data_IF_656008469110
#
_entry.id   IF_656008469110
#
_cell.length_a   1.000
_cell.length_b   1.000
_cell.length_c   1.000
_cell.angle_alpha   90.00
_cell.angle_beta   90.00
_cell.angle_gamma   90.00
#
_symmetry.space_group_name_H-M   'P 1'
#
loop_
_entity.id
_entity.type
_entity.pdbx_description
1 polymer ?
#
# COMPACT_ATOMS: atom_id res chain seq x y z
N UNK A 1 -14.87 -81.47 14.22
CA UNK A 1 -13.56 -80.99 13.74
C UNK A 1 -13.35 -79.86 12.34
N UNK A 2 -14.93 -79.73 12.15
CA UNK A 2 -15.17 -78.50 10.95
C UNK A 2 -16.18 -77.66 11.17
N UNK A 3 -16.68 -77.52 12.65
CA UNK A 3 -16.91 -76.16 12.69
C UNK A 3 -16.06 -74.91 12.85
N UNK A 4 -15.15 -75.14 14.04
CA UNK A 4 -14.28 -74.30 14.49
C UNK A 4 -13.50 -73.79 13.13
N UNK A 5 -13.17 -74.28 12.47
CA UNK A 5 -12.31 -73.66 11.14
C UNK A 5 -13.03 -72.73 10.48
N UNK A 6 -14.24 -72.80 10.67
CA UNK A 6 -15.67 -71.41 9.50
C UNK A 6 -15.39 -70.58 10.22
N UNK A 7 -15.53 -70.36 11.23
CA UNK A 7 -15.81 -69.60 13.06
C UNK A 7 -14.30 -68.44 12.48
N UNK A 8 -13.29 -69.16 12.11
CA UNK A 8 -11.37 -68.30 12.40
C UNK A 8 -11.70 -68.07 10.99
N UNK A 9 -12.05 -68.36 9.71
CA UNK A 9 -12.11 -67.87 8.67
C UNK A 9 -13.03 -66.50 8.65
N UNK A 10 -14.33 -66.63 8.93
CA UNK A 10 -14.74 -65.29 9.16
C UNK A 10 -15.12 -64.11 10.27
N UNK A 11 -13.46 -64.53 10.98
CA UNK A 11 -13.03 -63.43 11.87
C UNK A 11 -11.79 -63.19 11.18
N UNK A 12 -11.58 -63.57 10.52
CA UNK A 12 -10.13 -62.98 9.69
C UNK A 12 -10.42 -62.29 8.39
N UNK A 13 -11.32 -62.49 7.60
CA UNK A 13 -11.80 -61.60 6.79
C UNK A 13 -12.55 -60.43 7.12
N UNK A 14 -13.09 -60.35 8.33
CA UNK A 14 -13.69 -59.00 8.91
C UNK A 14 -12.16 -58.76 9.51
N UNK A 15 -11.87 -59.00 10.17
CA UNK A 15 -10.26 -58.58 10.48
C UNK A 15 -9.29 -57.38 8.91
N UNK A 16 -9.91 -58.14 8.08
CA UNK A 16 -9.11 -57.28 6.77
C UNK A 16 -9.90 -56.45 6.15
N UNK A 17 -11.14 -55.74 6.18
CA UNK A 17 -12.07 -55.13 6.60
C UNK A 17 -11.83 -53.69 7.11
N UNK A 18 -11.49 -53.96 8.31
CA UNK A 18 -10.61 -52.66 9.19
C UNK A 18 -9.79 -51.84 8.85
N UNK A 19 -8.68 -52.55 8.25
CA UNK A 19 -6.94 -52.00 7.83
C UNK A 19 -7.46 -50.77 6.70
N UNK A 20 -8.23 -50.69 6.28
CA UNK A 20 -8.79 -50.09 5.07
C UNK A 20 -9.28 -48.38 4.52
N UNK A 21 -9.18 -47.88 5.50
CA UNK A 21 -9.22 -46.68 5.29
C UNK A 21 -8.75 -45.43 6.15
N UNK A 22 -7.57 -45.96 6.54
CA UNK A 22 -6.78 -44.30 6.93
C UNK A 22 -6.12 -43.60 6.08
N UNK A 23 -7.67 -42.68 5.41
CA UNK A 23 -7.26 -41.23 4.76
C UNK A 23 -5.58 -40.63 5.32
N UNK A 24 -5.23 -40.90 5.28
CA UNK A 24 -3.80 -40.07 5.54
C UNK A 24 -4.34 -38.84 4.66
N UNK A 25 -4.79 -37.75 5.21
CA UNK A 25 -4.22 -36.23 4.08
C UNK A 25 -3.05 -36.39 3.76
N UNK A 26 -2.66 -37.00 2.88
CA UNK A 26 -1.67 -36.51 2.12
C UNK A 26 -1.22 -34.99 2.44
N UNK A 27 -0.38 -34.87 3.72
CA UNK A 27 -0.18 -32.97 3.67
C UNK A 27 1.21 -33.40 2.89
N UNK A 28 1.36 -33.21 1.07
CA UNK A 28 1.83 -32.62 0.53
C UNK A 28 1.87 -31.76 0.71
N UNK A 29 2.73 -30.68 1.14
CA UNK A 29 3.52 -29.58 1.04
C UNK A 29 3.75 -28.82 -0.14
N UNK A 30 2.55 -28.35 -0.80
CA UNK A 30 2.83 -28.08 -2.33
C UNK A 30 3.87 -26.70 -2.96
N UNK A 31 4.46 -26.10 -1.98
CA UNK A 31 6.06 -25.55 -2.35
C UNK A 31 6.17 -24.44 -1.38
N UNK A 32 6.69 -24.22 -1.25
CA UNK A 32 6.99 -22.36 -0.77
C UNK A 32 6.91 -21.20 -1.82
N UNK A 33 6.32 -19.92 -0.86
CA UNK A 33 6.13 -18.80 -1.73
C UNK A 33 6.72 -17.78 -1.14
N UNK A 34 7.67 -17.34 -1.58
CA UNK A 34 9.00 -16.13 -1.18
C UNK A 34 8.12 -14.63 -1.75
N UNK A 35 7.48 -14.20 -0.92
CA UNK A 35 7.22 -12.75 -0.61
C UNK A 35 8.13 -11.83 -0.19
N UNK A 36 8.23 -10.47 -0.91
CA UNK A 36 9.31 -9.26 -0.50
C UNK A 36 8.60 -8.11 -0.64
N UNK A 37 7.69 -7.89 0.59
CA UNK A 37 6.84 -6.74 1.15
C UNK A 37 7.10 -6.22 2.03
N UNK A 38 6.62 -4.70 2.28
CA UNK A 38 6.67 -3.79 2.82
C UNK A 38 6.78 -4.55 4.55
N UNK A 39 7.10 -3.45 5.35
CA UNK A 39 6.77 -3.93 6.94
C UNK A 39 5.60 -4.15 6.88
N UNK A 40 4.77 -5.04 7.99
CA UNK A 40 3.81 -4.64 8.49
C UNK A 40 2.83 -4.45 7.40
N UNK A 41 2.50 -5.05 6.28
CA UNK A 41 1.91 -4.77 5.01
C UNK A 41 1.13 -6.04 4.37
N UNK A 42 1.10 -7.26 5.16
CA UNK A 42 0.41 -8.48 4.49
C UNK A 42 -0.19 -8.84 6.55
N UNK A 43 -1.45 -9.03 6.26
CA UNK A 43 -1.96 -9.76 7.51
C UNK A 43 -1.48 -10.93 7.95
N UNK A 44 -0.98 -11.40 9.50
CA UNK A 44 -0.18 -12.49 9.54
C UNK A 44 -1.37 -13.96 9.18
N UNK A 45 -2.55 -13.36 9.91
CA UNK A 45 -3.98 -14.30 9.53
C UNK A 45 -4.43 -14.52 8.45
N UNK A 46 -3.83 -13.61 7.38
CA UNK A 46 -4.23 -13.33 6.21
C UNK A 46 -3.79 -14.54 5.36
N UNK A 47 -1.89 -14.73 5.45
CA UNK A 47 -0.82 -15.79 5.36
C UNK A 47 -1.52 -16.93 5.90
N UNK A 48 -1.53 -17.41 7.45
CA UNK A 48 -2.20 -18.51 7.67
C UNK A 48 -3.02 -19.42 7.04
N UNK A 49 -4.30 -18.23 6.64
CA UNK A 49 -5.12 -18.65 6.04
C UNK A 49 -4.88 -19.16 4.26
N UNK A 50 -3.99 -18.46 3.62
CA UNK A 50 -4.08 -19.28 2.62
C UNK A 50 -3.23 -20.35 2.87
N UNK A 51 -2.26 -20.33 4.00
CA UNK A 51 -1.10 -21.27 3.73
C UNK A 51 -2.47 -22.94 4.08
N UNK A 52 -3.36 -22.63 5.04
CA UNK A 52 -4.51 -23.49 5.60
C UNK A 52 -5.09 -24.27 4.63
N UNK A 53 -5.54 -23.01 3.49
CA UNK A 53 -6.14 -23.45 2.21
C UNK A 53 -5.54 -23.97 0.99
N UNK A 54 -4.34 -23.75 0.59
CA UNK A 54 -3.44 -24.08 -0.52
C UNK A 54 -2.85 -25.12 0.24
N UNK A 55 -2.26 -25.19 1.18
CA UNK A 55 -0.60 -26.02 1.53
C UNK A 55 0.57 -25.62 0.81
N UNK A 56 0.21 -24.59 0.48
CA UNK A 56 1.64 -23.20 0.54
C UNK A 56 2.13 -22.63 1.61
N UNK A 57 3.35 -23.47 1.80
CA UNK A 57 3.98 -22.45 2.99
C UNK A 57 4.33 -20.73 2.66
N UNK A 58 4.05 -19.83 3.19
CA UNK A 58 4.39 -18.36 2.80
C UNK A 58 5.92 -17.93 3.73
N UNK A 59 6.64 -17.28 2.94
CA UNK A 59 7.89 -17.13 3.87
C UNK A 59 7.72 -15.31 3.07
N UNK A 60 7.95 -14.52 3.80
CA UNK A 60 7.83 -13.06 3.53
C UNK A 60 9.21 -12.21 4.20
N UNK A 61 10.01 -11.99 3.72
CA UNK A 61 11.24 -10.70 3.34
C UNK A 61 10.25 -9.84 3.30
N UNK A 62 11.24 -8.52 3.94
CA UNK A 62 10.56 -6.94 4.38
C UNK A 62 11.80 -6.19 3.82
N UNK A 63 10.87 -4.87 3.22
CA UNK A 63 11.53 -3.99 2.76
C UNK A 63 11.23 -2.65 3.40
N UNK A 64 12.49 -1.69 3.59
CA UNK A 64 11.92 -0.29 4.00
C UNK A 64 11.88 1.27 2.98
N UNK A 65 12.58 0.78 1.97
CA UNK A 65 12.03 1.71 1.11
C UNK A 65 11.95 0.82 -0.60
N UNK A 66 11.24 1.48 -1.62
CA UNK A 66 11.71 0.77 -3.06
C UNK A 66 12.94 1.15 -3.62
N UNK A 67 13.83 1.78 -3.02
CA UNK A 67 15.53 1.49 -3.56
C UNK A 67 16.27 0.71 -2.51
N UNK A 68 15.82 -0.02 -1.26
CA UNK A 68 16.08 -1.08 -1.25
C UNK A 68 15.58 -2.32 -1.45
N UNK A 69 14.88 -2.28 -1.78
CA UNK A 69 14.15 -3.20 -2.60
C UNK A 69 14.63 -3.54 -3.83
N UNK A 70 14.59 -2.52 -5.06
CA UNK A 70 15.91 -2.33 -5.99
C UNK A 70 16.53 -2.67 -6.25
N UNK A 71 17.77 -2.06 -5.28
CA UNK A 71 19.16 -2.53 -4.84
C UNK A 71 19.16 -3.78 -4.83
N UNK A 72 18.24 -4.32 -3.91
CA UNK A 72 18.60 -6.22 -3.90
C UNK A 72 18.22 -7.22 -4.66
N UNK A 73 16.76 -6.80 -5.86
CA UNK A 73 17.31 -7.51 -6.86
C UNK A 73 17.64 -7.43 -7.56
N UNK A 74 18.49 -6.13 -8.17
CA UNK A 74 19.45 -6.01 -8.84
C UNK A 74 20.93 -6.42 -8.61
N UNK A 75 21.18 -6.81 -7.26
CA UNK A 75 22.58 -7.69 -6.77
C UNK A 75 22.39 -9.14 -6.92
N UNK A 76 21.06 -9.42 -7.70
CA UNK A 76 21.00 -11.27 -8.27
C UNK A 76 19.70 -11.87 -7.17
N UNK A 77 19.01 -10.85 -6.37
CA UNK A 77 17.70 -11.11 -5.73
C UNK A 77 16.61 -11.69 -6.54
N UNK A 78 16.53 -11.42 -7.92
CA UNK A 78 15.67 -11.25 -8.60
C UNK A 78 14.75 -13.00 -8.47
N UNK A 79 15.98 -14.14 -8.70
CA UNK A 79 15.29 -15.68 -8.34
C UNK A 79 15.25 -15.79 -6.93
N UNK A 80 15.10 -15.10 -6.21
CA UNK A 80 14.93 -14.97 -4.58
C UNK A 80 13.44 -15.01 -4.26
N UNK A 81 12.55 -14.79 -4.82
CA UNK A 81 11.43 -13.93 -4.82
C UNK A 81 10.47 -14.56 -5.48
N UNK A 82 9.61 -14.59 -5.32
CA UNK A 82 8.11 -14.88 -6.55
C UNK A 82 7.30 -13.97 -6.60
N UNK A 83 6.64 -13.36 -5.40
CA UNK A 83 5.99 -11.91 -5.83
C UNK A 83 6.47 -10.58 -4.64
N UNK A 84 6.71 -9.83 -5.24
CA UNK A 84 7.54 -8.61 -4.79
C UNK A 84 6.29 -7.21 -4.49
N UNK A 85 6.67 -6.25 -4.04
CA UNK A 85 5.18 -5.17 -3.96
C UNK A 85 6.18 -3.99 -4.23
N UNK A 86 6.51 -3.55 -5.27
CA UNK A 86 6.95 -2.13 -5.46
C UNK A 86 5.91 -0.95 -5.87
N UNK A 87 5.99 0.33 -5.23
CA UNK A 87 5.38 1.43 -5.93
C UNK A 87 5.19 1.43 -7.01
N UNK A 88 4.22 2.23 -8.06
CA UNK A 88 4.00 2.45 -9.05
C UNK A 88 5.13 3.13 -9.53
N UNK A 89 6.07 3.65 -9.61
CA UNK A 89 7.33 4.13 -10.11
C UNK A 89 8.16 3.45 -10.45
N UNK A 90 8.81 2.80 -9.19
CA UNK A 90 9.40 1.20 -9.40
C UNK A 90 8.96 0.35 -10.37
N UNK A 91 7.57 -0.13 -10.11
CA UNK A 91 7.15 -0.96 -11.26
C UNK A 91 6.92 -0.31 -12.54
N UNK A 92 6.93 0.79 -12.98
CA UNK A 92 7.11 1.01 -14.00
C UNK A 92 8.65 0.97 -14.98
N UNK A 93 9.67 1.25 -13.69
CA UNK A 93 11.31 1.15 -14.30
C UNK A 93 11.33 -0.70 -13.96
N UNK A 94 10.48 -1.17 -13.85
CA UNK A 94 10.73 -2.84 -13.36
C UNK A 94 10.33 -3.30 -14.48
N UNK A 95 8.99 -2.92 -14.93
CA UNK A 95 8.70 -2.99 -16.71
C UNK A 95 9.79 -2.70 -18.16
N UNK A 96 10.19 -1.75 -17.64
CA UNK A 96 10.97 -0.90 -18.39
C UNK A 96 12.61 -2.06 -18.61
N UNK A 97 12.99 -2.77 -17.38
CA UNK A 97 14.12 -3.37 -17.78
C UNK A 97 13.85 -4.22 -18.15
N UNK A 98 12.36 -5.02 -18.18
CA UNK A 98 12.02 -6.52 -18.61
C UNK A 98 12.32 -7.35 -17.26
N UNK A 99 12.06 -6.98 -15.99
CA UNK A 99 12.07 -7.68 -14.66
C UNK A 99 10.88 -8.29 -14.10
N UNK A 100 9.79 -8.20 -15.16
CA UNK A 100 8.39 -8.23 -14.58
C UNK A 100 7.96 -9.79 -15.48
N UNK A 101 7.53 -10.82 -15.32
CA UNK A 101 6.53 -11.77 -16.40
C UNK A 101 5.38 -11.56 -16.19
N UNK A 102 4.86 -11.85 -17.39
CA UNK A 102 3.49 -10.78 -17.89
C UNK A 102 2.43 -12.11 -16.82
N UNK A 103 1.01 -11.67 -16.77
CA UNK A 103 0.59 -11.99 -15.67
C UNK A 103 -0.45 -13.21 -16.48
N UNK A 104 -1.50 -13.95 -15.85
CA UNK A 104 -1.90 -14.68 -16.50
C UNK A 104 -3.12 -14.31 -16.00
N UNK A 105 -4.44 -13.62 -16.42
CA UNK A 105 -5.18 -13.41 -16.15
C UNK A 105 -6.37 -14.39 -15.46
N UNK A 106 -6.24 -15.06 -16.48
CA UNK A 106 -7.36 -16.65 -15.86
C UNK A 106 -6.97 -17.41 -14.96
N UNK A 107 -6.15 -16.82 -14.03
CA UNK A 107 -5.26 -17.40 -13.13
C UNK A 107 -6.01 -16.60 -11.24
N UNK A 108 -6.49 -15.39 -11.96
CA UNK A 108 -6.54 -14.13 -11.15
C UNK A 108 -7.90 -13.77 -11.43
N UNK A 109 -9.09 -14.67 -11.43
CA UNK A 109 -10.75 -14.01 -11.68
C UNK A 109 -11.27 -12.96 -10.62
N UNK A 110 -10.63 -12.93 -9.57
CA UNK A 110 -10.64 -11.23 -8.43
C UNK A 110 -10.58 -10.20 -9.22
N UNK A 111 -9.32 -9.94 -10.32
CA UNK A 111 -9.27 -9.11 -10.89
C UNK A 111 -10.76 -8.28 -11.15
N UNK A 112 -11.90 -8.60 -11.54
CA UNK A 112 -13.16 -8.27 -11.19
C UNK A 112 -13.31 -7.48 -10.20
N UNK A 113 -12.48 -7.46 -9.27
CA UNK A 113 -13.54 -5.91 -7.98
C UNK A 113 -12.20 -5.28 -8.18
N UNK A 114 -11.17 -5.03 -8.75
CA UNK A 114 -10.36 -3.89 -8.83
C UNK A 114 -10.75 -2.53 -9.35
N UNK A 115 -10.93 -1.83 -8.36
CA UNK A 115 -11.48 -0.07 -8.94
C UNK A 115 -11.20 0.46 -10.28
N UNK A 116 -12.24 0.54 -10.93
CA UNK A 116 -11.93 1.52 -12.58
C UNK A 116 -10.85 2.64 -12.11
N UNK A 117 -10.96 3.47 -11.35
CA UNK A 117 -9.90 4.35 -11.14
C UNK A 117 -8.53 3.97 -11.98
N UNK A 118 -7.76 2.61 -11.21
CA UNK A 118 -6.62 2.12 -12.13
C UNK A 118 -6.71 1.88 -13.66
N UNK A 119 -7.49 2.28 -14.55
CA UNK A 119 -7.48 2.32 -16.02
C UNK A 119 -7.01 3.54 -16.22
N UNK A 120 -7.43 4.40 -15.12
CA UNK A 120 -6.96 6.02 -15.24
C UNK A 120 -5.40 6.04 -14.85
N UNK A 121 -5.00 6.19 -13.55
CA UNK A 121 -3.95 5.92 -12.75
C UNK A 121 -3.18 5.27 -12.39
N UNK A 122 -2.87 4.20 -13.12
CA UNK A 122 -1.89 3.06 -13.63
C UNK A 122 -1.76 3.37 -14.81
N UNK A 123 -1.28 4.33 -15.28
CA UNK A 123 -0.87 4.55 -16.94
C UNK A 123 0.35 3.88 -17.09
N UNK A 124 1.50 3.30 -16.26
CA UNK A 124 2.51 2.13 -16.16
C UNK A 124 2.50 1.11 -17.00
N UNK A 125 1.15 0.49 -16.63
CA UNK A 125 0.81 -1.00 -16.46
C UNK A 125 -0.96 -0.79 -17.19
N UNK A 126 -1.48 -0.27 -18.31
CA UNK A 126 -2.91 0.48 -18.21
C UNK A 126 -3.92 -0.89 -18.55
N UNK A 127 -2.94 -1.88 -18.90
CA UNK A 127 -3.74 -3.70 -18.65
C UNK A 127 -3.65 -4.27 -17.76
N UNK A 128 -2.71 -3.99 -17.13
CA UNK A 128 -2.64 -5.17 -16.00
C UNK A 128 -1.72 -6.08 -16.38
N UNK A 129 -0.91 -5.98 -17.24
CA UNK A 129 0.08 -6.91 -17.94
C UNK A 129 0.87 -8.34 -16.87
N UNK A 130 1.78 -6.52 -16.22
CA UNK A 130 3.05 -7.13 -15.70
C UNK A 130 2.74 -6.88 -13.80
N UNK A 131 1.32 -6.51 -13.34
CA UNK A 131 1.24 -5.57 -12.11
C UNK A 131 -0.27 -5.93 -11.58
N UNK A 132 -0.40 -6.13 -10.52
CA UNK A 132 -1.91 -6.09 -9.96
C UNK A 132 -1.93 -5.05 -8.83
N UNK A 133 -2.70 -4.19 -8.78
CA UNK A 133 -2.67 -3.17 -7.40
C UNK A 133 -2.81 -3.19 -6.42
N UNK A 134 -2.13 -3.25 -5.06
CA UNK A 134 -2.49 -4.12 -3.98
C UNK A 134 -3.10 -3.59 -3.28
N UNK A 135 -2.77 -2.02 -3.03
CA UNK A 135 -3.57 -1.17 -2.42
C UNK A 135 -2.82 0.58 -2.74
N UNK A 136 -4.00 1.38 -3.17
CA UNK A 136 -3.79 3.03 -3.38
C UNK A 136 -4.30 3.74 -2.14
N UNK A 137 -2.80 4.07 -1.90
CA UNK A 137 -3.19 5.46 -0.83
C UNK A 137 -2.47 6.92 -1.16
N UNK A 138 -2.49 7.66 -0.34
CA UNK A 138 -2.45 9.05 -0.78
C UNK A 138 -1.99 9.99 0.85
N UNK A 139 -1.31 10.48 0.88
CA UNK A 139 -1.11 11.50 1.42
C UNK A 139 -2.52 12.81 1.90
N UNK A 140 -2.51 13.34 2.99
CA UNK A 140 -3.47 14.77 3.19
C UNK A 140 -3.62 15.00 4.21
N UNK A 141 -4.60 16.20 4.77
CA UNK A 141 -4.49 16.82 6.08
C UNK A 141 -4.66 16.39 6.61
N UNK A 142 -4.66 15.86 8.51
CA UNK A 142 -5.15 16.28 9.41
C UNK A 142 -5.21 17.59 10.22
N UNK A 143 -6.55 17.93 10.64
CA UNK A 143 -6.31 18.93 11.47
C UNK A 143 -7.07 18.68 12.65
N UNK A 144 -6.44 19.14 13.68
CA UNK A 144 -7.21 19.05 15.16
C UNK A 144 -8.40 20.13 15.57
N UNK A 145 -9.29 19.75 15.50
CA UNK A 145 -10.80 20.77 15.17
C UNK A 145 -10.77 21.44 16.45
N UNK A 146 -10.57 20.81 17.27
CA UNK A 146 -10.76 21.68 18.95
C UNK A 146 -9.56 22.43 19.07
N UNK A 147 -8.43 22.88 18.52
CA UNK A 147 -7.50 23.77 18.30
C UNK A 147 -7.31 24.57 17.04
N UNK A 148 -8.01 24.21 16.05
CA UNK A 148 -7.76 25.02 14.58
C UNK A 148 -8.89 26.06 15.08
N UNK A 149 -8.63 27.43 13.87
CA UNK A 149 -9.44 28.24 13.60
C UNK A 149 -10.47 27.67 12.66
N UNK A 150 -11.91 27.73 13.51
CA UNK A 150 -13.39 27.57 12.70
C UNK A 150 -13.12 27.75 11.40
N UNK A 151 -12.81 28.41 10.68
CA UNK A 151 -13.05 28.71 8.85
C UNK A 151 -11.38 28.41 7.99
N UNK A 152 -10.64 27.29 8.96
CA UNK A 152 -9.40 26.78 7.99
C UNK A 152 -9.82 26.22 6.06
N UNK A 153 -9.40 26.93 5.56
CA UNK A 153 -9.44 25.77 4.11
C UNK A 153 -9.13 24.63 4.12
N UNK A 154 -9.96 24.30 3.01
CA UNK A 154 -9.60 22.39 3.18
C UNK A 154 -8.84 22.43 1.46
N UNK A 155 -7.41 23.08 1.77
CA UNK A 155 -6.55 23.40 0.63
C UNK A 155 -5.17 23.32 0.70
N UNK A 156 -4.34 22.88 0.07
CA UNK A 156 -2.47 23.33 0.68
C UNK A 156 -2.52 24.62 1.31
N UNK A 157 -3.38 25.67 0.80
CA UNK A 157 -2.91 26.95 1.58
C UNK A 157 -2.80 27.04 3.03
N UNK A 158 -3.35 26.26 3.86
CA UNK A 158 -3.57 25.71 4.99
C UNK A 158 -1.87 26.24 6.02
N UNK A 159 -1.10 25.85 4.79
CA UNK A 159 0.19 25.70 5.69
C UNK A 159 0.63 27.18 5.36
N UNK A 160 0.20 28.16 5.06
CA UNK A 160 0.16 29.40 4.79
C UNK A 160 -0.58 30.17 5.61
N UNK A 161 -1.75 29.49 6.31
CA UNK A 161 -2.21 29.72 7.86
C UNK A 161 -1.61 30.08 9.17
N UNK A 162 -0.86 31.73 9.00
CA UNK A 162 0.02 32.37 9.97
C UNK A 162 -0.59 32.05 12.00
N UNK A 163 -2.46 31.78 11.31
CA UNK A 163 -2.45 31.59 12.59
C UNK A 163 -2.49 30.50 13.50
N UNK A 164 -1.94 29.78 12.30
CA UNK A 164 -1.30 28.27 12.92
C UNK A 164 -0.16 27.99 13.05
N UNK A 165 0.78 29.02 12.96
CA UNK A 165 2.56 29.14 12.61
C UNK A 165 2.73 28.63 13.96
N UNK A 166 3.72 27.83 14.06
CA UNK A 166 4.38 26.80 14.79
C UNK A 166 4.27 26.20 15.91
N UNK A 167 2.64 25.90 14.77
CA UNK A 167 1.78 24.37 15.28
C UNK A 167 1.31 23.29 13.64
N UNK A 168 2.15 23.74 12.62
CA UNK A 168 2.15 22.65 11.85
C UNK A 168 3.34 21.71 11.36
N UNK A 169 3.24 20.73 10.70
CA UNK A 169 4.42 20.11 9.93
C UNK A 169 4.56 19.37 8.94
N UNK A 170 4.45 18.98 8.06
CA UNK A 170 5.17 18.22 6.87
C UNK A 170 5.85 17.58 6.38
N UNK A 171 5.40 16.67 5.60
CA UNK A 171 6.16 15.03 5.61
C UNK A 171 7.45 15.52 4.91
N UNK A 172 8.61 14.50 5.67
CA UNK A 172 9.89 14.77 5.47
C UNK A 172 10.24 13.66 4.30
N UNK A 173 9.65 14.26 2.86
CA UNK A 173 9.21 13.59 1.88
C UNK A 173 9.06 14.44 0.22
N UNK A 174 10.15 14.69 -0.28
CA UNK A 174 10.23 15.34 -1.53
C UNK A 174 8.77 15.21 -2.35
N UNK A 175 8.76 14.18 -2.71
CA UNK A 175 7.89 13.91 -3.77
C UNK A 175 6.66 14.19 -3.09
N UNK A 176 6.25 14.19 -1.80
CA UNK A 176 4.94 14.79 -1.13
C UNK A 176 4.79 16.18 -1.26
N UNK A 177 5.82 16.48 -0.78
CA UNK A 177 5.91 18.00 -0.52
C UNK A 177 5.26 18.76 -1.78
N UNK A 178 6.56 18.71 -2.62
CA UNK A 178 7.01 19.35 -4.32
C UNK A 178 5.67 18.93 -4.28
N UNK A 179 5.19 18.03 -4.69
CA UNK A 179 3.98 17.35 -4.75
C UNK A 179 2.83 18.43 -4.48
N UNK A 180 2.10 18.73 -3.68
CA UNK A 180 1.26 19.24 -2.79
C UNK A 180 1.40 20.72 -3.05
N UNK A 181 2.75 21.33 -3.44
CA UNK A 181 3.15 22.41 -4.04
C UNK A 181 2.77 22.79 -5.10
N UNK A 182 3.27 21.97 -6.03
CA UNK A 182 2.38 22.01 -7.57
C UNK A 182 1.42 22.03 -8.23
N UNK A 183 0.47 20.74 -7.02
CA UNK A 183 -1.02 20.98 -7.03
C UNK A 183 -1.49 22.04 -6.79
N UNK A 184 -0.99 23.11 -5.68
CA UNK A 184 -1.64 23.97 -5.06
C UNK A 184 -1.65 24.73 -5.93
N UNK A 185 -0.48 25.06 -6.98
CA UNK A 185 -0.41 25.66 -7.93
C UNK A 185 -0.97 25.75 -9.09
N UNK A 186 -1.73 24.54 -9.33
CA UNK A 186 -2.97 24.03 -10.58
C UNK A 186 -2.03 23.32 -11.56
N UNK A 187 -0.32 22.83 -11.08
CA UNK A 187 0.14 21.87 -11.89
C UNK A 187 0.37 20.55 -11.67
N UNK A 188 0.82 19.55 -12.71
CA UNK A 188 1.42 18.46 -12.15
C UNK A 188 1.42 18.24 -11.18
N UNK A 189 1.86 17.31 -9.79
CA UNK A 189 2.45 16.87 -9.11
C UNK A 189 3.57 16.30 -9.63
N UNK A 190 3.85 15.47 -10.82
CA UNK A 190 5.16 15.01 -11.12
C UNK A 190 5.59 16.05 -12.36
N UNK A 191 5.06 17.47 -12.27
CA UNK A 191 5.85 18.57 -13.25
C UNK A 191 7.16 18.26 -13.48
N UNK A 192 7.94 18.31 -14.26
CA UNK A 192 9.41 18.50 -14.79
C UNK A 192 9.92 19.71 -15.62
N UNK A 193 8.86 20.58 -15.45
CA UNK A 193 8.81 22.16 -15.99
C UNK A 193 10.06 22.60 -14.61
N UNK A 194 10.87 23.58 -14.99
CA UNK A 194 11.86 23.81 -13.91
C UNK A 194 11.22 25.11 -13.87
N UNK A 195 10.88 25.86 -14.17
CA UNK A 195 10.32 27.34 -13.82
C UNK A 195 8.52 27.02 -13.33
N UNK A 196 8.00 26.29 -13.24
CA UNK A 196 7.13 25.53 -12.03
C UNK A 196 7.78 24.92 -11.11
N UNK A 197 8.80 23.77 -11.34
CA UNK A 197 9.58 23.72 -9.86
C UNK A 197 10.22 25.33 -8.93
N UNK A 198 10.51 25.67 -9.74
CA UNK A 198 11.27 27.42 -8.86
C UNK A 198 9.68 27.98 -8.37
N UNK A 199 8.95 27.68 -9.16
CA UNK A 199 7.61 28.13 -8.61
C UNK A 199 7.44 27.77 -6.95
N UNK A 200 6.86 25.78 -6.87
CA UNK A 200 6.30 25.67 -5.96
C UNK A 200 7.89 25.60 -4.86
N UNK A 201 9.17 25.67 -5.14
CA UNK A 201 10.19 25.96 -4.26
C UNK A 201 10.10 27.41 -3.28
N UNK A 202 9.65 28.54 -4.16
CA UNK A 202 9.51 29.23 -3.07
C UNK A 202 8.39 29.63 -3.02
N UNK A 203 6.78 28.67 -3.09
CA UNK A 203 6.05 28.69 -2.44
C UNK A 203 5.96 28.35 -1.15
N UNK A 204 6.87 27.00 -1.11
CA UNK A 204 7.28 26.19 -0.08
C UNK A 204 7.96 26.77 1.12
N UNK A 205 9.21 27.86 0.74
CA UNK A 205 10.42 28.60 1.37
C UNK A 205 9.59 30.03 2.02
N UNK A 206 8.70 30.55 1.01
CA UNK A 206 8.16 31.73 1.69
C UNK A 206 7.21 31.99 2.08
N UNK A 207 6.04 30.89 1.89
CA UNK A 207 4.92 30.89 2.53
C UNK A 207 4.50 29.54 3.52
N UNK A 208 5.03 28.47 3.31
CA UNK A 208 4.70 27.16 3.88
C UNK A 208 5.46 27.20 5.71
N UNK A 209 6.91 26.76 5.05
CA UNK A 209 8.21 26.66 6.01
C UNK A 209 8.17 27.78 6.97
N UNK A 210 7.79 28.75 6.79
CA UNK A 210 7.88 29.74 8.06
C UNK A 210 7.06 29.78 9.13
N UNK A 211 6.04 28.50 9.01
CA UNK A 211 4.80 28.28 9.27
C UNK A 211 5.20 26.67 10.19
N UNK A 212 5.97 26.23 9.98
CA UNK A 212 6.39 25.13 10.23
C UNK A 212 7.18 24.57 11.52
N UNK A 213 6.56 23.85 11.83
CA UNK A 213 7.67 23.41 13.36
C UNK A 213 9.07 22.84 12.73
N UNK A 214 9.00 21.72 11.74
CA UNK A 214 9.43 20.59 10.65
C UNK A 214 8.90 20.01 9.74
N UNK A 215 10.09 18.74 9.51
CA UNK A 215 9.47 18.61 8.45
C UNK A 215 9.59 17.02 8.99
N UNK A 216 8.82 16.25 8.95
CA UNK A 216 8.33 15.05 9.95
C UNK A 216 8.11 13.91 9.24
N UNK A 217 8.40 12.46 8.82
CA UNK A 217 8.33 11.24 8.42
C UNK A 217 7.75 10.44 8.99
N UNK A 218 8.75 10.26 10.71
CA UNK A 218 8.50 9.10 11.37
C UNK A 218 7.71 9.19 12.49
N UNK A 219 7.48 10.55 13.16
CA UNK A 219 6.75 10.68 14.20
C UNK A 219 5.52 11.49 14.18
N UNK A 220 5.63 12.25 13.24
CA UNK A 220 4.49 13.25 12.85
C UNK A 220 3.13 12.87 13.96
N UNK A 221 2.50 11.16 13.79
CA UNK A 221 0.95 10.67 13.91
C UNK A 221 1.10 10.62 15.47
N UNK A 222 2.21 10.82 16.12
CA UNK A 222 2.34 10.13 17.77
C UNK A 222 3.14 12.50 18.05
N UNK A 223 3.36 12.84 17.36
CA UNK A 223 3.01 14.46 17.90
C UNK A 223 2.07 15.26 17.64
N UNK A 224 1.55 14.72 16.93
CA UNK A 224 -0.41 15.24 16.42
C UNK A 224 -1.18 14.95 17.59
N UNK A 225 -0.97 13.76 17.74
CA UNK A 225 -1.99 12.83 19.28
C UNK A 225 -1.70 13.54 20.28
N UNK A 226 -0.39 14.20 20.75
CA UNK A 226 0.42 14.60 22.04
C UNK A 226 -0.27 16.32 21.66
N UNK A 227 -0.72 16.59 20.80
CA UNK A 227 -1.13 18.00 20.51
C UNK A 227 0.02 18.97 20.14
N UNK A 228 1.27 18.25 20.18
CA UNK A 228 2.47 19.54 19.81
C UNK A 228 2.13 20.00 18.22
N UNK A 229 1.39 19.30 17.58
CA UNK A 229 0.94 19.90 16.10
C UNK A 229 -0.53 20.18 16.42
N UNK A 230 -1.22 21.04 15.44
CA UNK A 230 -2.73 21.35 15.03
C UNK A 230 -3.30 20.56 13.61
N UNK A 231 -1.94 20.71 12.71
CA UNK A 231 -2.23 20.45 11.31
C UNK A 231 -0.74 19.65 11.07
N UNK A 232 -0.86 18.75 10.30
CA UNK A 232 -0.07 17.71 9.48
C UNK A 232 -0.34 17.62 8.55
N UNK A 233 0.53 17.36 7.54
CA UNK A 233 0.30 16.68 6.42
C UNK A 233 0.83 15.35 6.29
N UNK A 234 -0.24 14.27 6.02
CA UNK A 234 -0.05 12.91 6.76
C UNK A 234 -0.33 11.99 5.86
N UNK A 235 0.04 10.71 6.30
CA UNK A 235 -0.78 9.50 5.81
C UNK A 235 -1.73 9.13 7.07
N UNK A 236 -3.31 8.96 6.58
CA UNK A 236 -4.52 8.87 7.91
C UNK A 236 -3.99 7.65 8.33
N UNK A 237 -3.48 6.25 8.28
CA UNK A 237 -3.27 5.45 9.07
C UNK A 237 -2.56 5.86 10.05
N UNK A 238 -1.49 6.58 9.91
CA UNK A 238 -0.18 7.07 10.73
C UNK A 238 -0.94 7.90 11.87
N UNK A 239 -1.77 8.71 11.59
CA UNK A 239 -2.36 9.66 12.28
C UNK A 239 -3.51 8.87 13.13
N UNK A 240 -4.36 8.02 12.39
CA UNK A 240 -5.42 7.24 13.60
C UNK A 240 -5.32 5.81 13.98
N UNK A 241 -3.96 5.51 14.00
CA UNK A 241 -3.14 4.71 14.95
C UNK A 241 -3.23 5.23 16.02
N UNK A 242 -2.16 6.36 16.38
CA UNK A 242 -2.11 7.31 17.59
C UNK A 242 -2.78 7.70 18.47
N UNK A 243 -4.46 7.87 17.84
CA UNK A 243 -5.34 8.29 18.64
C UNK A 243 -6.81 7.34 18.79
N UNK A 244 -6.97 7.36 20.09
CA UNK A 244 -8.36 6.45 20.46
C UNK A 244 -9.70 6.84 19.24
N UNK A 245 -10.54 6.14 18.96
CA UNK A 245 -11.18 5.84 18.60
C UNK A 245 -12.40 7.03 19.10
N UNK A 246 -12.22 7.20 20.54
CA UNK A 246 -13.14 7.92 21.06
C UNK A 246 -13.08 9.66 20.52
N UNK A 247 -12.24 9.64 19.95
CA UNK A 247 -10.85 11.50 19.40
C UNK A 247 -11.21 11.62 18.16
N UNK A 248 -11.64 10.56 17.54
CA UNK A 248 -11.75 10.06 15.74
C UNK A 248 -12.65 11.76 15.64
N UNK A 249 -13.52 11.96 16.16
CA UNK A 249 -14.62 13.12 15.69
C UNK A 249 -14.11 14.38 15.71
N UNK A 250 -12.71 14.55 16.29
CA UNK A 250 -12.02 15.67 16.28
C UNK A 250 -10.99 16.25 15.70
N UNK A 251 -10.58 15.01 14.59
CA UNK A 251 -10.16 15.07 13.62
C UNK A 251 -10.63 15.19 12.37
N UNK A 252 -10.04 16.09 11.74
CA UNK A 252 -10.79 16.34 10.48
C UNK A 252 -9.47 16.10 8.77
N UNK A 253 -9.57 14.65 8.53
CA UNK A 253 -8.65 14.27 8.08
C UNK A 253 -9.21 14.23 6.26
N UNK A 254 -8.35 15.19 5.30
CA UNK A 254 -9.20 15.46 4.07
C UNK A 254 -7.89 15.38 2.98
N UNK A 255 -8.31 14.90 1.75
CA UNK A 255 -7.49 14.90 0.78
C UNK A 255 -7.62 16.63 0.12
N UNK A 256 -7.00 17.48 0.14
CA UNK A 256 -7.11 18.92 -0.15
C UNK A 256 -7.92 19.39 -1.82
N UNK A 257 -8.18 19.96 -2.19
CA UNK A 257 -9.30 20.23 -2.86
C UNK A 257 -8.37 20.15 -4.34
N UNK A 258 -7.28 20.67 -4.62
CA UNK A 258 -7.06 20.65 -5.52
C UNK A 258 -5.96 19.26 -6.00
N UNK A 259 -6.47 18.26 -4.83
CA UNK A 259 -5.47 16.92 -4.80
C UNK A 259 -4.24 16.83 -4.02
N UNK A 260 -3.92 15.98 -4.14
CA UNK A 260 -2.63 16.01 -3.58
C UNK A 260 -1.59 14.33 -4.15
N UNK A 261 -0.71 14.12 -3.74
CA UNK A 261 0.06 12.76 -4.39
C UNK A 261 -0.54 11.46 -3.79
N UNK A 262 -0.59 11.39 -4.39
CA UNK A 262 -0.88 9.05 -4.15
C UNK A 262 0.12 8.63 -4.99
N UNK A 263 -0.09 7.29 -4.01
CA UNK A 263 0.92 6.10 -4.65
C UNK A 263 0.10 4.41 -4.57
N UNK A 264 0.40 3.61 -5.56
CA UNK A 264 -0.49 2.55 -6.07
C UNK A 264 1.21 1.98 -5.76
N UNK A 265 0.71 0.84 -4.27
CA UNK A 265 1.43 -0.51 -4.52
C UNK A 265 1.11 -1.97 -5.13
N UNK A 266 2.02 -2.07 -6.03
CA UNK A 266 1.71 -3.37 -6.48
C UNK A 266 2.06 -4.37 -6.12
N UNK A 267 1.36 -5.90 -6.91
CA UNK A 267 1.85 -7.18 -7.05
C UNK A 267 2.48 -7.58 -8.26
N UNK A 268 3.32 -8.12 -8.06
CA UNK A 268 4.44 -8.13 -9.80
C UNK A 268 5.49 -8.92 -9.04
N UNK A 269 4.97 -10.43 -10.24
CA UNK A 269 5.84 -11.78 -10.37
C UNK A 269 7.37 -11.14 -11.01
N UNK A 270 8.59 -11.55 -10.46
CA UNK A 270 9.85 -11.48 -11.55
C UNK A 270 9.71 -12.51 -11.92
N UNK A 271 10.90 -12.02 -13.11
CA UNK A 271 11.20 -13.21 -14.14
C UNK A 271 11.73 -14.27 -13.84
N UNK A 272 12.54 -14.25 -12.64
CA UNK A 272 13.31 -15.38 -11.87
C UNK A 272 12.54 -16.50 -10.99
N UNK A 273 11.31 -15.81 -10.71
CA UNK A 273 10.54 -16.50 -10.29
C UNK A 273 10.19 -18.21 -10.55
N UNK A 274 10.43 -19.12 -9.55
CA UNK A 274 9.89 -20.08 -9.64
C UNK A 274 8.66 -21.07 -9.61
N UNK A 275 7.79 -20.14 -8.98
CA UNK A 275 6.41 -20.81 -8.28
C UNK A 275 5.36 -20.18 -8.83
N UNK A 276 5.24 -19.22 -9.88
CA UNK A 276 4.56 -18.28 -10.48
C UNK A 276 2.83 -18.76 -10.38
N UNK A 277 2.51 -20.08 -10.26
CA UNK A 277 1.45 -20.40 -10.13
C UNK A 277 0.78 -19.99 -8.94
N UNK A 278 1.66 -20.65 -7.99
CA UNK A 278 1.87 -19.72 -6.42
C UNK A 278 1.39 -18.63 -6.34
N UNK A 279 2.01 -17.53 -6.69
CA UNK A 279 2.10 -16.18 -6.74
C UNK A 279 1.06 -15.56 -7.17
N UNK A 280 -0.02 -16.47 -8.85
CA UNK A 280 -1.21 -16.06 -8.91
C UNK A 280 -1.93 -16.21 -8.23
N UNK A 281 -2.15 -17.30 -7.09
CA UNK A 281 -3.24 -17.94 -6.24
C UNK A 281 -3.15 -17.13 -5.29
N UNK A 282 -1.87 -16.36 -4.78
CA UNK A 282 -1.73 -15.65 -3.81
C UNK A 282 -2.12 -13.84 -4.10
N UNK A 283 -2.47 -13.65 -5.46
CA UNK A 283 -3.00 -12.22 -5.58
C UNK A 283 -4.12 -12.71 -5.84
N UNK A 284 -4.88 -13.99 -6.31
CA UNK A 284 -6.10 -13.77 -6.49
C UNK A 284 -6.81 -14.10 -4.71
N UNK A 285 -5.99 -14.64 -3.80
CA UNK A 285 -6.52 -15.22 -2.79
C UNK A 285 -6.73 -13.96 -1.99
N UNK A 286 -5.38 -12.38 -1.93
CA UNK A 286 -5.73 -11.45 -1.84
C UNK A 286 -7.05 -10.64 -1.87
N UNK A 287 -7.33 -10.31 -3.28
CA UNK A 287 -8.02 -9.60 -3.79
C UNK A 287 -9.61 -10.33 -4.01
N UNK A 288 -10.04 -11.75 -2.96
CA UNK A 288 -11.07 -12.03 -2.95
C UNK A 288 -11.68 -10.81 -2.01
N UNK A 289 -12.85 -10.51 -1.92
CA UNK A 289 -13.27 -9.51 -1.03
C UNK A 289 -13.51 -9.38 0.48
N UNK A 290 -13.58 -10.41 0.75
CA UNK A 290 -13.55 -10.83 2.39
C UNK A 290 -12.11 -10.70 2.66
N UNK A 291 -10.93 -11.22 2.04
CA UNK A 291 -9.83 -11.22 2.46
C UNK A 291 -9.02 -10.05 2.22
N UNK A 292 -9.78 -9.02 1.17
CA UNK A 292 -9.06 -7.97 1.25
C UNK A 292 -9.69 -6.68 2.20
N UNK A 293 -10.89 -7.12 2.90
CA UNK A 293 -12.11 -6.19 3.91
C UNK A 293 -10.70 -6.53 5.16
N UNK A 294 -10.31 -7.67 5.36
CA UNK A 294 -9.54 -8.04 6.90
C UNK A 294 -8.09 -7.58 6.58
N UNK A 295 -7.62 -7.01 5.48
CA UNK A 295 -6.50 -6.48 4.98
C UNK A 295 -6.61 -4.96 5.47
N UNK A 296 -7.82 -4.18 4.96
CA UNK A 296 -8.34 -2.86 5.22
C UNK A 296 -8.07 -2.32 6.51
N UNK A 297 -9.07 -3.70 7.49
CA UNK A 297 -9.93 -3.89 8.82
C UNK A 297 -8.52 -3.64 9.59
N UNK A 298 -7.29 -4.55 9.18
CA UNK A 298 -6.09 -4.83 10.36
C UNK A 298 -5.44 -3.86 10.33
N UNK A 299 -5.36 -2.73 9.13
CA UNK A 299 -4.42 -1.64 9.46
C UNK A 299 -4.91 -0.32 8.70
N UNK A 300 -6.68 -0.59 9.26
CA UNK A 300 -6.98 0.74 9.21
C UNK A 300 -7.04 1.26 7.54
N UNK A 301 -6.89 0.85 6.52
CA UNK A 301 -7.26 1.25 5.42
C UNK A 301 -8.50 1.91 4.46
N UNK A 302 -8.57 2.85 3.68
CA UNK A 302 -9.70 3.01 3.07
C UNK A 302 -9.97 1.86 1.79
N UNK A 303 -11.17 1.84 1.64
CA UNK A 303 -11.64 1.09 0.36
C UNK A 303 -11.54 1.74 -0.75
N UNK A 304 -10.30 1.51 -1.26
CA UNK A 304 -9.61 2.14 -2.64
C UNK A 304 -9.50 1.52 -3.61
N UNK A 305 -8.97 0.27 -3.47
CA UNK A 305 -8.75 -0.75 -4.41
C UNK A 305 -9.69 -1.54 -4.79
N UNK A 306 -10.38 -2.69 -3.78
CA UNK A 306 -11.27 -3.74 -4.23
C UNK A 306 -12.71 -3.28 -3.81
N UNK A 307 -13.61 -3.03 -4.69
CA UNK A 307 -14.80 -2.56 -4.87
C UNK A 307 -15.85 -3.41 -4.21
N UNK A 308 -15.09 -5.04 -3.96
CA UNK A 308 -16.67 -5.53 -3.50
C UNK A 308 -16.08 -6.11 -1.94
N UNK A 309 -15.11 -4.92 -1.42
CA UNK A 309 -14.54 -5.12 0.19
C UNK A 309 -15.18 -4.49 1.27
N UNK A 310 -15.37 -3.45 0.79
CA UNK A 310 -16.61 -2.25 1.87
C UNK A 310 -17.78 -2.94 2.29
N UNK A 311 -18.30 -4.49 1.79
CA UNK A 311 -19.17 -5.35 2.49
C UNK A 311 -19.15 -6.07 3.43
N UNK A 312 -17.93 -5.94 3.63
CA UNK A 312 -17.18 -7.10 4.34
C UNK A 312 -16.34 -6.21 5.68
N UNK A 313 -16.32 -5.03 5.28
CA UNK A 313 -15.41 -4.16 6.53
C UNK A 313 -16.09 -4.23 7.88
N UNK A 314 -15.66 -4.59 9.12
CA UNK A 314 -16.06 -4.24 9.98
C UNK A 314 -15.97 -2.76 10.67
N UNK A 315 -14.77 -2.05 9.77
CA UNK A 315 -14.80 -0.09 9.83
C UNK A 315 -15.65 0.65 8.88
N UNK A 316 -16.22 1.29 9.57
CA UNK A 316 -17.34 2.10 9.13
C UNK A 316 -16.99 3.02 8.51
N UNK A 317 -15.82 3.92 8.57
CA UNK A 317 -15.46 5.30 8.34
C UNK A 317 -14.56 5.04 7.86
N UNK A 318 -14.13 5.04 6.17
CA UNK A 318 -12.91 5.54 5.41
C UNK A 318 -12.53 6.97 5.99
N UNK A 319 -11.23 7.21 6.44
CA UNK A 319 -10.62 8.56 6.39
C UNK A 319 -10.99 9.15 4.58
N UNK A 320 -10.84 8.65 3.80
CA UNK A 320 -11.19 9.61 2.62
C UNK A 320 -11.79 8.52 1.51
N UNK A 321 -12.76 8.84 0.95
CA UNK A 321 -13.21 8.27 -0.12
C UNK A 321 -12.60 8.64 -1.47
N UNK A 322 -12.71 7.24 -2.94
CA UNK A 322 -11.71 7.30 -4.00
C UNK A 322 -12.07 8.10 -4.61
N UNK A 323 -13.28 8.99 -4.23
CA UNK A 323 -13.61 10.11 -5.15
C UNK A 323 -13.20 11.05 -4.46
N UNK A 324 -12.75 11.30 -3.72
CA UNK A 324 -11.86 12.28 -3.20
C UNK A 324 -10.42 12.47 -4.13
N UNK A 325 -9.75 11.34 -4.38
CA UNK A 325 -8.55 11.05 -5.13
C UNK A 325 -8.67 11.87 -6.62
N UNK A 326 -9.71 12.25 -7.19
CA UNK A 326 -9.95 12.63 -9.08
C UNK A 326 -9.17 13.82 -9.30
N UNK A 327 -9.10 14.82 -8.48
CA UNK A 327 -7.66 15.21 -8.75
C UNK A 327 -6.68 15.14 -8.19
N UNK A 328 -5.83 14.12 -8.04
CA UNK A 328 -4.49 13.34 -7.24
C UNK A 328 -3.94 12.85 -8.50
N UNK A 329 -2.75 13.54 -8.10
CA UNK A 329 -1.71 12.34 -9.36
C UNK A 329 -0.48 11.62 -8.62
N UNK A 330 -0.82 10.39 -9.22
CA UNK A 330 -0.11 9.21 -8.53
C UNK A 330 1.53 9.34 -9.03
N UNK A 331 2.16 9.13 -8.02
CA UNK A 331 3.75 9.09 -8.03
C UNK A 331 4.46 8.37 -9.24
N UNK A 332 5.01 9.36 -9.90
CA UNK A 332 5.62 8.44 -11.66
C UNK A 332 7.06 8.82 -11.48
N UNK A 333 7.47 7.64 -11.99
CA UNK A 333 9.02 7.74 -12.60
C UNK A 333 9.60 9.22 -13.00
N UNK A 334 10.20 9.62 -12.49
CA UNK A 334 10.83 10.95 -13.07
C UNK A 334 12.20 11.09 -13.43
N UNK A 335 12.54 9.77 -13.56
CA UNK A 335 13.58 9.70 -14.84
C UNK A 335 15.01 10.37 -14.23
N UNK A 336 15.92 10.81 -15.31
CA UNK A 336 16.61 12.15 -14.98
C UNK A 336 16.49 13.35 -14.05
N UNK A 337 15.07 13.43 -14.00
CA UNK A 337 14.60 15.21 -13.67
C UNK A 337 14.57 14.56 -12.16
N UNK A 338 14.80 13.59 -11.58
CA UNK A 338 14.53 13.25 -9.90
C UNK A 338 16.15 13.95 -9.45
N UNK A 339 16.82 14.20 -10.23
CA UNK A 339 18.13 15.21 -9.52
C UNK A 339 17.77 16.19 -9.08
N UNK A 340 17.06 16.80 -10.16
CA UNK A 340 16.06 18.06 -10.10
C UNK A 340 15.96 18.53 -8.96
N UNK A 341 14.88 17.75 -8.63
CA UNK A 341 13.86 17.31 -7.47
C UNK A 341 14.71 17.40 -6.24
N UNK A 342 15.80 16.12 -6.40
CA UNK A 342 16.42 16.20 -4.98
C UNK A 342 17.37 17.86 -5.12
N UNK A 343 18.42 18.53 -5.69
CA UNK A 343 18.28 19.66 -5.44
C UNK A 343 17.59 20.99 -5.16
N UNK A 344 16.77 20.81 -5.05
CA UNK A 344 15.44 21.85 -4.73
C UNK A 344 15.62 21.56 -3.42
N UNK A 345 14.76 20.24 -2.88
CA UNK A 345 14.51 19.70 -1.94
C UNK A 345 15.46 20.00 -0.73
N UNK A 346 16.92 19.68 -1.21
CA UNK A 346 18.03 20.80 -0.21
C UNK A 346 17.90 21.52 0.01
N UNK A 347 17.54 22.55 -1.11
CA UNK A 347 17.23 23.83 -0.57
C UNK A 347 16.14 24.31 0.16
N UNK A 348 15.46 23.62 0.16
CA UNK A 348 14.07 23.78 0.73
C UNK A 348 14.49 23.36 2.35
N UNK A 349 15.10 22.36 2.52
CA UNK A 349 15.50 21.82 3.86
C UNK A 349 16.35 22.62 4.65
N UNK A 350 17.17 23.01 3.42
CA UNK A 350 19.11 23.42 4.59
C UNK A 350 18.81 24.97 4.64
N UNK A 351 17.92 25.90 3.18
CA UNK A 351 18.23 27.24 3.71
C UNK A 351 17.53 27.06 4.96
N UNK A 352 18.01 28.51 5.31
CA UNK A 352 17.29 29.26 6.52
C UNK A 352 15.79 29.91 6.09
#
# INVERSE_FOLDING_TARGET
MHKASRFFLILAVFALLLTGVSCKKSNTQKGKLYLYNWTYYTPDSLVQQFEEETGIDVVIDNFASNEEMFAKLMAGGNEGYDLIFPSSDYTAIMIKLGLLSELDHSLIPNLKYLSPLFKEKASYDPTFRYSVPYFLGSSGIAVNTERAPRDYERTWAIFADSRMAGSMSMLDDMREVMGAALKHLGYSGNSTDIDQLKQATDLINTQWKPNLVKFDSESFGKAFSRGEFVVVHAYPENVFAEISKEKWSTIDFFIPAEGGMMYIDNMVIPTGSKNKEAAHAFINFIHDPKHYAVFLDTFSLPPTTNTGASAYMKTTQPFFSIDDLSNSDNISDLGPDLELYNQLWQTIRYQP
#
